data_IF_535013883912
#
_entry.id   IF_535013883912
#
_cell.length_a   1.000
_cell.length_b   1.000
_cell.length_c   1.000
_cell.angle_alpha   90.00
_cell.angle_beta   90.00
_cell.angle_gamma   90.00
#
_symmetry.space_group_name_H-M   'P 1'
#
loop_
_entity.id
_entity.type
_entity.pdbx_description
1 polymer ?
#
# COMPACT_ATOMS: atom_id res chain seq x y z
N UNK A 1 -3.56 -11.21 17.79
CA UNK A 1 -4.02 -9.69 17.40
C UNK A 1 -3.03 -8.71 17.49
N UNK A 2 -2.30 -8.08 17.15
CA UNK A 2 -1.68 -6.76 17.31
C UNK A 2 -2.11 -5.38 17.61
N UNK A 3 -2.53 -5.04 18.70
CA UNK A 3 -3.51 -3.48 18.73
C UNK A 3 -5.04 -4.54 18.02
N UNK A 4 -5.31 -5.21 18.46
CA UNK A 4 -6.43 -5.62 18.05
C UNK A 4 -6.83 -5.81 16.10
N UNK A 5 -5.64 -5.45 15.19
CA UNK A 5 -6.45 -5.86 13.98
C UNK A 5 -5.70 -6.71 14.02
N UNK A 6 -5.82 -7.51 12.44
CA UNK A 6 -5.05 -8.89 11.82
C UNK A 6 -4.36 -8.43 10.80
N UNK A 7 -2.96 -8.69 10.24
CA UNK A 7 -2.05 -8.42 9.48
C UNK A 7 -1.82 -9.52 8.60
N UNK A 8 -2.54 -9.64 7.14
CA UNK A 8 -2.10 -10.26 5.96
C UNK A 8 -0.98 -9.82 5.10
N UNK A 9 0.39 -10.41 5.14
CA UNK A 9 1.18 -9.81 4.31
C UNK A 9 0.89 -10.39 2.69
N UNK A 10 1.33 -9.80 1.47
CA UNK A 10 0.95 -10.26 0.31
C UNK A 10 2.22 -10.66 -0.35
N UNK A 11 2.57 -11.52 -1.20
CA UNK A 11 4.06 -10.83 -1.94
C UNK A 11 3.65 -10.18 -3.06
N UNK A 12 5.21 -9.57 -3.19
CA UNK A 12 5.48 -8.76 -4.05
C UNK A 12 6.81 -8.84 -4.64
N UNK A 13 6.58 -8.78 -5.79
CA UNK A 13 8.31 -8.09 -6.94
C UNK A 13 8.85 -6.52 -6.23
N UNK A 14 10.25 -6.85 -5.72
CA UNK A 14 10.36 -6.02 -5.42
C UNK A 14 9.97 -5.17 -4.26
N UNK A 15 9.09 -5.64 -3.43
CA UNK A 15 8.22 -4.78 -2.77
C UNK A 15 7.03 -4.19 -3.31
N UNK A 16 6.79 -4.33 -4.68
CA UNK A 16 5.68 -3.72 -5.35
C UNK A 16 4.60 -5.25 -5.31
N UNK A 17 3.02 -5.03 -4.66
CA UNK A 17 2.36 -6.08 -4.72
C UNK A 17 1.45 -5.79 -6.27
N UNK A 18 1.14 -6.81 -6.72
CA UNK A 18 -0.09 -6.41 -7.94
C UNK A 18 -1.52 -6.19 -7.45
N UNK A 19 -2.26 -5.75 -8.52
CA UNK A 19 -3.42 -5.34 -8.27
C UNK A 19 -4.57 -6.58 -7.77
N UNK A 20 -4.20 -7.63 -8.64
CA UNK A 20 -4.67 -8.66 -8.46
C UNK A 20 -4.41 -9.75 -7.32
N UNK A 21 -3.31 -9.24 -6.67
CA UNK A 21 -3.01 -9.94 -5.23
C UNK A 21 -3.39 -9.07 -4.60
N UNK A 22 -3.93 -8.00 -4.65
CA UNK A 22 -4.60 -7.77 -3.42
C UNK A 22 -5.49 -8.06 -3.79
N UNK A 23 -6.45 -7.59 -4.52
CA UNK A 23 -8.17 -8.24 -4.67
C UNK A 23 -8.24 -9.34 -4.08
N UNK A 24 -7.66 -10.53 -4.66
CA UNK A 24 -7.60 -11.99 -4.18
C UNK A 24 -7.64 -11.84 -2.44
N UNK A 25 -6.56 -11.12 -1.79
CA UNK A 25 -6.52 -10.76 -0.32
C UNK A 25 -7.97 -9.91 0.16
N UNK A 26 -8.80 -9.58 -0.26
CA UNK A 26 -9.93 -9.43 0.16
C UNK A 26 -10.81 -10.18 1.04
N UNK A 27 -11.08 -10.32 2.58
CA UNK A 27 -11.77 -11.34 2.73
C UNK A 27 -13.49 -11.14 2.44
N UNK A 28 -14.32 -12.50 2.00
CA UNK A 28 -15.56 -12.15 1.83
C UNK A 28 -16.18 -11.72 3.36
N UNK A 29 -17.29 -10.96 3.46
CA UNK A 29 -18.65 -11.28 4.25
C UNK A 29 -18.72 -12.37 5.29
N UNK A 30 -17.44 -12.49 6.05
CA UNK A 30 -18.46 -13.97 6.75
C UNK A 30 -17.75 -13.87 8.13
N UNK A 31 -18.45 -14.43 9.04
CA UNK A 31 -18.45 -14.03 10.97
C UNK A 31 -17.23 -14.82 11.35
N UNK A 32 -16.34 -15.77 10.12
CA UNK A 32 -15.51 -16.41 10.69
C UNK A 32 -14.19 -15.30 10.69
N UNK A 33 -14.33 -14.22 9.17
CA UNK A 33 -13.03 -13.78 9.09
C UNK A 33 -12.97 -12.61 9.73
N UNK A 34 -11.88 -11.54 9.78
CA UNK A 34 -11.88 -10.21 9.77
C UNK A 34 -11.90 -9.36 8.98
N UNK A 35 -12.75 -8.47 9.01
CA UNK A 35 -13.31 -7.36 7.88
C UNK A 35 -11.83 -6.72 7.40
N UNK A 36 -11.72 -6.72 6.15
CA UNK A 36 -10.59 -6.46 5.53
C UNK A 36 -10.94 -4.42 5.16
N UNK A 37 -9.98 -3.60 5.91
CA UNK A 37 -10.54 -2.39 6.39
C UNK A 37 -9.53 -1.11 5.71
N UNK A 38 -8.15 -2.15 5.55
CA UNK A 38 -6.66 -1.19 5.34
C UNK A 38 -5.73 -1.59 4.36
N UNK A 39 -5.07 -0.70 3.20
CA UNK A 39 -4.34 -1.40 2.39
C UNK A 39 -3.52 -1.03 2.81
N UNK A 40 -2.00 -1.84 3.35
CA UNK A 40 -0.82 -0.47 3.65
C UNK A 40 0.63 -0.76 2.46
N UNK A 41 1.25 -0.16 2.03
CA UNK A 41 2.01 0.14 1.22
C UNK A 41 3.69 0.23 1.87
N UNK A 42 4.66 0.03 1.56
CA UNK A 42 6.04 1.08 2.23
C UNK A 42 6.57 1.75 0.98
N UNK A 43 6.96 3.25 0.55
CA UNK A 43 7.59 3.76 -0.20
C UNK A 43 8.79 4.73 -0.11
N UNK A 44 10.03 4.19 0.08
CA UNK A 44 10.90 3.60 -0.15
C UNK A 44 10.30 2.14 0.26
N UNK A 45 10.57 0.57 0.06
CA UNK A 45 10.60 -0.16 0.40
C UNK A 45 11.62 -1.19 0.83
N UNK A 46 11.75 -0.96 2.45
CA UNK A 46 13.31 -1.35 3.00
C UNK A 46 13.56 -3.06 2.73
N UNK A 47 12.64 -3.92 2.69
CA UNK A 47 12.80 -5.23 2.88
C UNK A 47 13.17 -5.73 1.05
N UNK A 48 13.40 -4.56 0.33
CA UNK A 48 13.04 -4.96 -1.09
C UNK A 48 14.58 -3.74 -1.58
N UNK A 49 15.39 -3.98 -1.26
CA UNK A 49 16.56 -3.16 -1.40
C UNK A 49 16.61 -1.25 -1.42
N UNK A 50 15.36 -0.96 -0.73
CA UNK A 50 15.02 0.61 -0.90
C UNK A 50 14.87 0.77 -2.35
N UNK A 51 13.48 -0.12 -3.10
CA UNK A 51 13.21 -0.22 -4.38
C UNK A 51 11.91 1.15 -4.23
N UNK A 52 11.58 1.86 -5.26
CA UNK A 52 10.68 2.63 -5.65
C UNK A 52 9.18 2.04 -5.83
N UNK A 53 8.23 3.01 -5.55
CA UNK A 53 7.36 2.25 -6.11
C UNK A 53 7.07 3.74 -7.19
N UNK A 54 6.90 3.77 -8.17
CA UNK A 54 6.09 4.74 -9.27
C UNK A 54 4.79 5.42 -9.03
N UNK A 55 4.53 6.55 -8.66
CA UNK A 55 3.33 7.28 -8.81
C UNK A 55 2.20 6.61 -9.16
N UNK A 56 2.50 5.82 -10.51
CA UNK A 56 1.53 5.25 -11.12
C UNK A 56 1.15 3.96 -10.82
N UNK A 57 1.99 3.22 -10.27
CA UNK A 57 1.91 2.03 -9.45
C UNK A 57 1.21 2.02 -7.78
N UNK A 58 1.40 3.19 -7.18
CA UNK A 58 0.68 4.13 -6.06
C UNK A 58 -0.51 4.26 -6.35
N UNK A 59 -0.78 5.00 -7.46
CA UNK A 59 -2.20 5.22 -8.01
C UNK A 59 -2.99 3.63 -8.42
N UNK A 60 -2.58 2.85 -8.75
CA UNK A 60 -3.51 1.55 -9.24
C UNK A 60 -3.88 0.83 -7.99
N UNK A 61 -2.61 0.49 -7.24
CA UNK A 61 -2.74 -0.15 -6.28
C UNK A 61 -4.02 0.98 -5.08
N UNK A 62 -4.09 1.92 -5.11
CA UNK A 62 -4.92 2.96 -4.40
C UNK A 62 -6.46 2.48 -4.98
N UNK A 63 -6.31 3.02 -6.14
CA UNK A 63 -7.64 2.66 -7.28
C UNK A 63 -8.54 1.35 -6.46
N UNK A 64 -7.31 0.38 -6.56
CA UNK A 64 -7.78 -0.83 -6.60
C UNK A 64 -9.01 -1.19 -4.84
N UNK A 65 -8.09 -0.99 -3.84
CA UNK A 65 -8.17 -0.60 -2.28
C UNK A 65 -9.40 0.53 -1.83
N UNK A 66 -9.61 1.36 -2.84
CA UNK A 66 -10.31 2.29 -2.57
C UNK A 66 -11.96 1.57 -3.32
N UNK A 67 -11.89 1.27 -4.03
CA UNK A 67 -13.04 0.59 -5.29
C UNK A 67 -13.47 -1.07 -3.90
N UNK A 68 -12.70 -1.39 -3.44
CA UNK A 68 -13.38 -2.07 -2.68
C UNK A 68 -13.44 -1.80 -1.27
N UNK A 69 -13.87 -0.54 -1.04
CA UNK A 69 -13.58 -0.20 0.58
C UNK A 69 -12.82 0.19 1.39
N UNK A 70 -11.56 0.16 0.87
CA UNK A 70 -10.78 -0.24 1.69
C UNK A 70 -9.86 1.41 1.81
N UNK A 71 -9.41 1.57 3.49
CA UNK A 71 -8.41 2.78 3.32
C UNK A 71 -6.97 2.22 3.19
N UNK A 72 -6.32 3.66 2.70
CA UNK A 72 -4.74 3.21 1.94
C UNK A 72 -3.93 4.04 3.11
N UNK A 73 -2.45 3.53 3.24
CA UNK A 73 -1.94 4.01 4.03
C UNK A 73 -1.29 3.96 3.40
N UNK A 74 0.56 4.64 3.60
CA UNK A 74 1.66 4.65 3.07
C UNK A 74 2.86 4.88 4.08
N UNK A 75 3.32 3.47 4.28
CA UNK A 75 4.78 3.70 5.09
C UNK A 75 5.12 4.78 4.68
N UNK A 76 5.78 5.92 4.54
CA UNK A 76 6.69 6.86 3.79
C UNK A 76 8.10 7.27 4.68
N UNK A 77 8.24 6.43 5.39
CA UNK A 77 9.49 6.61 6.22
C UNK A 77 11.07 6.61 5.61
N UNK A 78 10.52 6.95 4.13
CA UNK A 78 12.23 7.35 2.59
C UNK A 78 11.36 7.84 1.90
N UNK A 79 9.76 8.53 2.07
CA UNK A 79 9.17 9.23 0.81
C UNK A 79 9.91 10.26 0.02
N UNK A 80 10.49 10.89 1.04
CA UNK A 80 11.29 12.22 -0.13
C UNK A 80 12.45 11.25 -1.01
N UNK A 81 13.14 10.68 -0.39
CA UNK A 81 13.98 9.78 -1.60
C UNK A 81 13.57 8.91 -2.47
N UNK A 82 12.20 8.46 -2.36
CA UNK A 82 11.13 8.07 -3.72
C UNK A 82 10.95 9.18 -4.27
N UNK A 83 10.80 10.52 -3.52
CA UNK A 83 9.97 11.77 -4.75
C UNK A 83 11.19 12.26 -5.37
N UNK A 84 13.06 12.48 -4.66
CA UNK A 84 14.05 12.99 -5.82
C UNK A 84 14.54 11.54 -6.39
N UNK A 85 14.25 10.47 -6.29
CA UNK A 85 14.89 9.51 -7.17
C UNK A 85 13.58 9.69 -8.57
N UNK A 86 12.08 9.73 -8.07
CA UNK A 86 11.41 10.07 -9.36
C UNK A 86 11.39 11.29 -10.05
N UNK A 87 12.40 12.44 -9.45
CA UNK A 87 11.94 13.94 -10.35
C UNK A 87 10.32 14.27 -9.72
N UNK A 88 10.23 13.69 -8.75
CA UNK A 88 8.45 14.03 -8.68
C UNK A 88 8.12 15.13 -7.16
N UNK A 89 7.34 16.09 -6.70
CA UNK A 89 6.94 16.63 -5.53
C UNK A 89 6.42 15.52 -4.76
N UNK A 90 6.30 15.61 -3.73
CA UNK A 90 6.28 14.64 -2.35
C UNK A 90 4.92 14.74 -2.44
N UNK A 91 4.18 15.35 -2.43
CA UNK A 91 3.04 15.83 -2.18
C UNK A 91 1.92 14.60 -3.55
N UNK A 92 2.81 14.60 -4.87
CA UNK A 92 2.17 14.08 -5.42
C UNK A 92 2.16 12.20 -5.22
N UNK A 93 3.08 11.81 -4.68
CA UNK A 93 2.93 10.74 -3.91
C UNK A 93 2.22 10.46 -2.73
N UNK A 94 2.05 11.34 -1.67
CA UNK A 94 1.08 11.56 -1.04
C UNK A 94 -0.75 11.42 -1.54
N UNK A 95 -0.58 12.44 -3.02
CA UNK A 95 -2.32 12.41 -3.04
C UNK A 95 -2.62 11.13 -3.29
N UNK A 96 -1.57 9.43 -3.55
CA UNK A 96 -2.23 8.69 -3.48
C UNK A 96 -2.81 7.79 -2.38
N UNK A 97 -2.21 8.22 -1.45
CA UNK A 97 -2.73 7.90 -0.39
C UNK A 97 -4.03 8.50 0.67
N UNK A 98 -4.50 7.48 1.52
CA UNK A 98 -5.49 8.46 2.93
C UNK A 98 -4.62 9.08 3.93
N UNK A 99 -3.63 8.14 4.80
CA UNK A 99 -2.31 8.30 5.47
C UNK A 99 -1.18 8.46 4.94
N UNK A 100 -0.21 9.25 5.47
CA UNK A 100 1.18 8.96 5.29
C UNK A 100 2.11 9.25 6.46
N UNK A 101 2.80 8.53 6.26
CA UNK A 101 3.77 8.70 7.66
C UNK A 101 5.25 8.93 7.35
#
# INVERSE_FOLDING_TARGET
ALAGVQIRTLPGIRGVVSVVALQAAIRSEDIHYPQTRMFCMENTHNRAGGTVMTREQMQDLSSAARQAGLWVHTDGARIFNAAVFLGAEPRELAACTDSLT
#
